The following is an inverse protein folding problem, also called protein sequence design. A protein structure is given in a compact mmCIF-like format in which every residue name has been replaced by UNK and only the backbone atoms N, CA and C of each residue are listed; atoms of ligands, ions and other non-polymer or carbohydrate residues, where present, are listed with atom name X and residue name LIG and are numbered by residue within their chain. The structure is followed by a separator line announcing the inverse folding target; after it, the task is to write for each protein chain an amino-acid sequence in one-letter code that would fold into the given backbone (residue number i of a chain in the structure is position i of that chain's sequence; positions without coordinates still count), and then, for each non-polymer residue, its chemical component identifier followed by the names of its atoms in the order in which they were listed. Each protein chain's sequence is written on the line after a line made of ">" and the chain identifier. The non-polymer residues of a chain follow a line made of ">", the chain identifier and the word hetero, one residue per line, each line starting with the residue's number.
data_IF_839513655311
#
_entry.id   IF_839513655311
#
_cell.length_a   1.000
_cell.length_b   1.000
_cell.length_c   1.000
_cell.angle_alpha   90.00
_cell.angle_beta   90.00
_cell.angle_gamma   90.00
#
_symmetry.space_group_name_H-M   'P 1'
#
loop_
_entity.id
_entity.type
_entity.pdbx_description
1 polymer ?
#
# COMPACT_ATOMS: atom_id res chain seq x y z
N UNK A 1 -8.12 23.95 19.41
CA UNK A 1 -9.31 23.03 19.20
C UNK A 1 -8.90 22.42 17.80
N UNK A 2 -8.48 20.92 18.15
CA UNK A 2 -7.77 20.21 16.76
C UNK A 2 -8.94 20.30 16.08
N UNK A 3 -9.70 20.41 14.84
CA UNK A 3 -10.31 20.18 13.94
C UNK A 3 -10.60 18.30 13.98
N UNK A 4 -11.79 17.82 13.93
CA UNK A 4 -11.79 16.68 14.09
C UNK A 4 -11.78 16.21 12.49
N UNK A 5 -11.01 15.02 12.27
CA UNK A 5 -10.08 14.85 10.44
C UNK A 5 -11.72 14.40 9.64
N UNK A 6 -12.65 14.14 10.72
CA UNK A 6 -13.61 13.85 9.51
C UNK A 6 -14.44 14.57 9.14
N UNK A 7 -14.31 15.94 9.23
CA UNK A 7 -15.10 17.33 8.83
C UNK A 7 -14.61 17.99 7.82
N UNK A 8 -13.21 17.53 7.67
CA UNK A 8 -12.10 18.45 6.59
C UNK A 8 -12.55 17.78 4.97
N UNK A 9 -13.08 19.07 3.83
CA UNK A 9 -13.01 18.46 2.53
C UNK A 9 -11.60 18.25 2.21
N UNK A 10 -11.35 17.15 2.11
CA UNK A 10 -10.04 16.53 1.15
C UNK A 10 -9.85 16.56 -0.31
N UNK A 11 -9.05 17.51 -0.39
CA UNK A 11 -8.25 17.89 -2.13
C UNK A 11 -7.47 18.09 -1.99
N UNK A 12 -7.00 17.01 -2.78
CA UNK A 12 -5.47 16.88 -3.36
C UNK A 12 -4.92 18.09 -3.22
N UNK A 13 -3.78 18.50 -3.58
CA UNK A 13 -3.01 19.64 -4.17
C UNK A 13 -1.78 18.66 -4.79
N UNK A 14 -1.12 19.28 -5.72
CA UNK A 14 0.11 19.09 -6.49
C UNK A 14 1.13 19.54 -5.98
N UNK A 15 2.29 18.69 -5.96
CA UNK A 15 3.37 19.23 -4.78
C UNK A 15 4.35 19.16 -5.89
N UNK A 16 5.72 19.91 -5.40
CA UNK A 16 7.53 20.01 -5.89
C UNK A 16 7.57 17.92 -5.42
N UNK A 17 8.67 17.66 -6.77
CA UNK A 17 8.85 16.53 -6.93
C UNK A 17 9.84 16.22 -5.55
N UNK A 18 10.77 17.34 -5.28
CA UNK A 18 11.66 17.38 -4.04
C UNK A 18 10.94 16.72 -2.59
N UNK A 19 9.11 16.96 -2.42
CA UNK A 19 8.65 16.66 -1.09
C UNK A 19 8.64 14.82 -1.27
N UNK A 20 9.13 14.18 -2.05
CA UNK A 20 9.04 12.83 -2.12
C UNK A 20 10.47 12.91 -1.24
N UNK A 21 11.43 13.13 -0.89
CA UNK A 21 12.49 13.01 0.23
C UNK A 21 12.23 13.45 1.30
N UNK A 22 11.24 14.49 1.21
CA UNK A 22 10.68 15.56 2.41
C UNK A 22 10.00 14.34 3.09
N UNK A 23 8.79 13.59 2.72
CA UNK A 23 8.34 12.36 2.86
C UNK A 23 9.04 11.87 4.28
N UNK A 24 10.39 11.02 3.22
CA UNK A 24 10.98 9.73 3.41
C UNK A 24 11.41 10.36 4.93
N UNK A 25 12.37 11.46 5.26
CA UNK A 25 12.82 12.10 5.99
C UNK A 25 11.81 12.29 7.15
N UNK A 26 10.45 12.83 6.99
CA UNK A 26 9.36 13.34 7.95
C UNK A 26 8.83 11.69 8.84
N UNK A 27 8.69 10.91 7.88
CA UNK A 27 8.51 9.15 7.95
C UNK A 27 9.75 8.76 9.31
N UNK A 28 10.28 9.21 8.50
CA UNK A 28 12.02 8.70 9.35
C UNK A 28 12.17 9.53 10.65
N UNK A 29 11.13 10.60 11.10
CA UNK A 29 11.07 11.25 12.28
C UNK A 29 9.74 10.28 13.43
N UNK A 30 8.91 10.24 12.73
CA UNK A 30 7.94 9.50 13.00
C UNK A 30 8.09 7.93 13.46
N UNK A 31 8.86 7.24 12.74
CA UNK A 31 9.36 5.87 12.82
C UNK A 31 10.50 5.84 14.16
N UNK A 32 11.02 6.85 14.01
CA UNK A 32 12.34 6.87 15.34
C UNK A 32 11.42 7.77 16.91
N UNK A 33 10.50 7.80 16.64
CA UNK A 33 9.92 8.66 18.15
C UNK A 33 9.40 6.91 18.69
N UNK A 34 9.03 5.85 18.17
CA UNK A 34 8.95 4.82 18.83
C UNK A 34 8.87 3.25 18.00
N UNK A 35 10.44 3.37 17.91
CA UNK A 35 10.96 2.10 16.40
C UNK A 35 10.63 1.03 16.81
N UNK A 36 10.85 0.38 18.34
CA UNK A 36 10.77 -0.66 19.27
C UNK A 36 9.34 -0.91 18.53
N UNK A 37 8.19 -0.59 18.83
CA UNK A 37 6.89 -0.12 18.34
C UNK A 37 6.46 -0.94 17.43
N UNK A 38 6.90 0.32 16.00
CA UNK A 38 6.91 -0.26 14.83
C UNK A 38 7.26 -1.56 14.54
N UNK A 39 8.32 -1.75 14.89
CA UNK A 39 8.95 -3.35 14.99
C UNK A 39 8.11 -4.63 15.06
N UNK A 40 7.72 -4.57 16.73
CA UNK A 40 6.64 -5.63 16.43
C UNK A 40 5.07 -5.54 15.80
N UNK A 41 4.33 -3.99 15.83
CA UNK A 41 3.73 -3.99 15.06
C UNK A 41 3.84 -4.49 13.80
N UNK A 42 4.89 -4.31 12.98
CA UNK A 42 5.09 -5.62 11.75
C UNK A 42 5.36 -6.67 12.19
N UNK A 43 6.15 -7.64 13.10
CA UNK A 43 5.92 -8.83 13.58
C UNK A 43 4.84 -9.16 13.65
N UNK A 44 3.85 -8.48 14.50
CA UNK A 44 2.43 -9.23 14.81
C UNK A 44 1.98 -9.20 13.74
N UNK A 45 1.70 -8.06 12.37
CA UNK A 45 0.98 -8.08 11.52
C UNK A 45 1.44 -8.95 10.13
N UNK A 46 2.74 -9.89 10.25
CA UNK A 46 3.48 -10.82 9.80
C UNK A 46 3.03 -11.99 10.29
N UNK A 47 3.02 -12.37 11.78
CA UNK A 47 2.95 -13.57 12.35
C UNK A 47 1.20 -13.57 11.94
N UNK A 48 0.27 -13.03 12.23
CA UNK A 48 -0.98 -12.88 11.39
C UNK A 48 -1.26 -12.91 10.10
N UNK A 49 -0.30 -12.44 8.71
CA UNK A 49 -0.81 -11.93 7.66
C UNK A 49 0.11 -13.66 6.71
N UNK A 50 1.05 -13.65 7.40
CA UNK A 50 1.52 -15.34 7.09
C UNK A 50 1.03 -16.57 6.66
N UNK A 51 0.35 -17.08 8.32
CA UNK A 51 0.04 -18.06 8.20
C UNK A 51 -1.64 -17.85 7.47
N UNK A 52 -1.94 -17.01 7.01
CA UNK A 52 -3.75 -16.55 6.86
C UNK A 52 -3.25 -16.95 5.01
N UNK A 53 -1.91 -16.22 4.58
CA UNK A 53 -1.70 -16.24 3.33
C UNK A 53 -1.42 -17.87 2.53
N UNK A 54 -0.83 -18.98 3.75
CA UNK A 54 -0.59 -19.99 3.41
C UNK A 54 -1.69 -21.45 3.48
N UNK A 55 -3.30 -20.51 3.79
CA UNK A 55 -4.48 -21.28 3.68
C UNK A 55 -4.28 -21.62 2.37
N UNK A 56 -4.90 -23.00 1.68
CA UNK A 56 -5.15 -23.78 0.29
C UNK A 56 -6.10 -22.99 0.12
N UNK A 57 -6.37 -22.37 -1.28
CA UNK A 57 -7.50 -22.16 -2.12
C UNK A 57 -8.06 -20.28 -1.92
N UNK A 58 -7.96 -20.37 0.06
CA UNK A 58 -8.29 -19.15 0.06
C UNK A 58 -7.64 -18.38 0.58
N UNK A 59 -6.18 -18.72 0.99
CA UNK A 59 -5.38 -17.59 2.05
C UNK A 59 -5.41 -16.15 1.31
N UNK A 60 -4.82 -16.31 0.28
CA UNK A 60 -4.61 -15.47 -1.19
C UNK A 60 -5.82 -14.16 -1.00
N UNK A 61 -6.71 -14.85 -0.72
CA UNK A 61 -8.16 -14.06 -0.95
C UNK A 61 -8.28 -13.14 0.18
N UNK A 62 -8.34 -13.86 1.37
CA UNK A 62 -8.26 -13.77 2.34
C UNK A 62 -7.37 -12.81 2.84
N UNK A 63 -6.32 -12.73 2.86
CA UNK A 63 -5.10 -11.75 3.15
C UNK A 63 -5.51 -10.35 1.93
N UNK A 64 -5.92 -10.86 0.70
CA UNK A 64 -5.77 -9.56 0.30
C UNK A 64 -6.71 -8.70 0.96
N UNK A 65 -7.73 -8.92 1.23
CA UNK A 65 -9.13 -8.19 1.65
C UNK A 65 -8.85 -7.62 3.08
N UNK A 66 -7.77 -8.29 3.97
CA UNK A 66 -8.00 -8.14 5.13
C UNK A 66 -6.30 -6.74 5.49
N UNK A 67 -5.65 -7.31 4.03
CA UNK A 67 -4.25 -5.81 4.16
C UNK A 67 -4.53 -4.35 3.95
N UNK A 68 -5.68 -4.13 3.52
CA UNK A 68 -5.97 -2.68 4.08
C UNK A 68 -6.96 -2.11 4.83
N UNK A 69 -7.26 -3.10 5.98
CA UNK A 69 -7.82 -3.13 7.21
C UNK A 69 -6.02 -3.21 8.13
N UNK A 70 -5.96 -3.64 8.17
CA UNK A 70 -4.20 -3.61 8.55
C UNK A 70 -3.24 -2.33 8.33
N UNK A 71 -3.56 -1.96 7.06
CA UNK A 71 -2.73 -0.81 6.34
C UNK A 71 -3.69 0.56 6.97
N UNK A 72 -4.84 0.70 7.21
CA UNK A 72 -5.10 1.37 8.09
C UNK A 72 -4.66 1.35 9.45
N UNK A 73 -5.31 0.64 10.21
CA UNK A 73 -4.22 0.27 11.71
C UNK A 73 -3.28 1.23 12.05
N UNK A 74 -2.53 0.77 10.89
CA UNK A 74 -1.12 1.61 11.36
C UNK A 74 -0.75 3.09 11.09
N UNK A 75 -2.10 3.34 10.60
CA UNK A 75 -2.19 5.05 9.65
C UNK A 75 -2.47 5.61 11.43
N UNK A 76 -3.57 5.00 12.05
CA UNK A 76 -3.99 5.43 13.21
C UNK A 76 -2.96 5.39 14.24
N UNK A 77 -1.30 4.39 14.26
CA UNK A 77 -0.02 4.43 15.05
C UNK A 77 0.36 5.27 14.31
N UNK A 78 0.81 6.34 13.51
CA UNK A 78 0.86 7.31 12.80
C UNK A 78 0.48 8.79 13.32
N UNK A 79 -1.08 8.74 13.62
CA UNK A 79 -1.95 9.46 13.72
C UNK A 79 -1.46 9.64 15.35
N UNK A 80 -1.82 8.79 16.34
CA UNK A 80 -1.18 8.85 17.31
C UNK A 80 -0.22 9.74 18.07
N UNK A 81 1.08 9.33 17.28
CA UNK A 81 2.03 9.85 17.14
C UNK A 81 2.11 11.50 16.94
N UNK A 82 1.79 11.89 15.90
CA UNK A 82 1.98 13.24 15.69
C UNK A 82 0.79 14.08 16.39
N UNK A 83 -0.18 12.91 17.05
CA UNK A 83 -0.70 13.77 18.19
C UNK A 83 -0.16 13.71 20.22
N UNK A 84 1.39 13.33 19.53
CA UNK A 84 1.90 13.10 21.14
C UNK A 84 1.57 11.95 22.09
N UNK A 85 0.55 11.28 21.65
CA UNK A 85 0.09 9.96 22.00
C UNK A 85 0.81 8.82 21.90
N UNK A 86 1.15 7.63 22.78
CA UNK A 86 1.54 6.86 22.10
C UNK A 86 1.33 5.53 21.37
N UNK A 87 2.28 4.85 20.95
CA UNK A 87 2.32 3.98 19.73
C UNK A 87 1.73 2.76 20.07
N UNK A 88 0.89 2.06 20.31
CA UNK A 88 -0.28 1.35 20.88
C UNK A 88 0.05 -0.25 19.86
N UNK A 89 -0.05 -1.43 20.55
CA UNK A 89 -0.37 -2.94 19.62
C UNK A 89 -2.01 -2.60 19.30
N UNK A 90 -2.98 -2.03 20.15
CA UNK A 90 -4.48 -1.56 19.67
C UNK A 90 -4.04 -1.04 18.54
N UNK A 91 -3.76 0.33 18.07
CA UNK A 91 -3.98 0.65 16.52
C UNK A 91 -3.84 -0.96 15.32
N UNK A 92 -3.02 -1.59 15.50
CA UNK A 92 -2.95 -2.17 14.33
C UNK A 92 -4.31 -2.96 14.04
N UNK A 93 -5.18 -3.04 14.94
CA UNK A 93 -6.20 -3.42 15.29
C UNK A 93 -7.70 -2.71 14.70
N UNK A 94 -7.47 -1.30 15.07
CA UNK A 94 -8.32 -0.51 14.83
C UNK A 94 -9.22 -0.57 13.92
N UNK A 95 -8.66 -0.60 12.63
CA UNK A 95 -9.61 -0.99 11.49
C UNK A 95 -10.37 -2.31 11.35
N UNK A 96 -10.59 -2.98 12.70
CA UNK A 96 -11.38 -4.00 12.64
C UNK A 96 -12.55 -3.54 12.76
N UNK A 97 -12.81 -2.00 13.88
CA UNK A 97 -13.68 -1.62 14.63
C UNK A 97 -14.17 -0.32 13.87
N UNK A 98 -13.23 0.19 13.26
CA UNK A 98 -13.35 1.34 12.30
C UNK A 98 -13.86 1.45 10.47
N UNK A 99 -14.78 1.33 10.00
CA UNK A 99 -15.37 1.91 8.83
C UNK A 99 -14.66 0.19 7.67
N UNK A 100 -14.96 -0.82 9.17
CA UNK A 100 -14.44 -1.88 8.79
C UNK A 100 -15.01 -2.98 6.93
N UNK A 101 -16.12 -2.56 7.04
CA UNK A 101 -16.42 -2.69 5.89
C UNK A 101 -16.00 -2.52 4.48
N UNK A 102 -15.92 -1.11 4.62
CA UNK A 102 -15.23 -0.39 3.32
C UNK A 102 -13.81 -0.61 3.35
N UNK A 103 -13.03 -0.74 4.20
CA UNK A 103 -11.44 -1.29 4.05
C UNK A 103 -11.52 -2.71 3.72
N UNK A 104 -12.62 -3.45 3.66
CA UNK A 104 -12.67 -4.89 3.66
C UNK A 104 -13.13 -4.90 1.97
N UNK A 105 -14.03 -3.78 1.37
CA UNK A 105 -14.34 -3.67 0.16
C UNK A 105 -13.35 -2.98 -0.69
N UNK A 106 -11.95 -2.06 -0.11
CA UNK A 106 -11.12 -1.61 -0.65
C UNK A 106 -10.08 -2.87 -1.27
N UNK A 107 -10.03 -4.10 -0.44
CA UNK A 107 -9.07 -4.92 -0.62
C UNK A 107 -10.19 -5.92 -1.46
N UNK A 108 -11.42 -6.02 -1.93
CA UNK A 108 -12.42 -6.90 -2.62
C UNK A 108 -12.28 -6.06 -4.17
N UNK A 109 -12.32 -4.31 -4.04
CA UNK A 109 -12.16 -3.72 -5.59
C UNK A 109 -10.97 -4.11 -6.43
N UNK A 110 -9.66 -3.63 -5.20
CA UNK A 110 -8.27 -4.24 -5.82
C UNK A 110 -8.06 -5.69 -6.04
N UNK A 111 -8.64 -6.73 -5.57
CA UNK A 111 -8.48 -7.77 -5.92
C UNK A 111 -9.36 -7.95 -7.22
N UNK A 112 -10.37 -7.91 -7.51
CA UNK A 112 -11.84 -8.24 -9.11
C UNK A 112 -10.51 -7.15 -9.73
N UNK A 113 -9.77 -6.36 -9.68
CA UNK A 113 -9.43 -5.10 -10.46
C UNK A 113 -7.96 -5.96 -11.09
N UNK A 114 -7.31 -6.61 -9.89
CA UNK A 114 -6.33 -7.64 -10.18
C UNK A 114 -6.58 -8.76 -11.11
N UNK A 115 -7.62 -9.19 -11.20
CA UNK A 115 -7.92 -10.57 -11.15
C UNK A 115 -8.44 -10.04 -12.63
N UNK A 116 -9.16 -9.26 -13.16
CA UNK A 116 -9.50 -8.69 -14.28
C UNK A 116 -8.44 -8.60 -15.63
N UNK A 117 -7.36 -7.87 -14.65
CA UNK A 117 -6.00 -7.86 -15.22
C UNK A 117 -5.92 -9.26 -15.97
N UNK A 118 -5.15 -9.70 -14.59
CA UNK A 118 -5.03 -12.06 -14.91
C UNK A 118 -6.05 -11.77 -16.33
N UNK A 119 -6.91 -12.66 -15.96
CA UNK A 119 -7.63 -12.77 -17.14
C UNK A 119 -7.22 -12.50 -18.14
N UNK A 120 -7.61 -10.96 -18.66
CA UNK A 120 -7.42 -10.35 -19.98
C UNK A 120 -5.21 -11.02 -20.31
N UNK A 121 -5.00 -11.10 -19.43
CA UNK A 121 -3.29 -11.95 -19.71
C UNK A 121 -3.08 -13.43 -20.35
N UNK A 122 -4.40 -13.73 -19.42
CA UNK A 122 -3.95 -15.55 -19.58
C UNK A 122 -5.09 -15.79 -21.40
N UNK A 123 -5.80 -14.84 -21.40
CA UNK A 123 -6.53 -14.95 -22.78
C UNK A 123 -5.90 -14.22 -24.18
N UNK A 124 -4.72 -13.06 -23.74
CA UNK A 124 -3.87 -13.35 -25.23
C UNK A 124 -2.57 -13.82 -24.84
N UNK A 125 -3.02 -15.16 -24.38
CA UNK A 125 -1.91 -16.31 -24.35
C UNK A 125 -2.45 -17.49 -24.96
N UNK A 126 -1.64 -18.17 -25.82
CA UNK A 126 -2.04 -19.47 -26.23
C UNK A 126 -2.12 -20.04 -25.17
N UNK A 127 -2.99 -21.83 -25.93
CA UNK A 127 -2.73 -22.34 -24.61
C UNK A 127 -1.69 -23.35 -24.32
N UNK A 128 -1.11 -23.54 -25.74
CA UNK A 128 0.59 -24.23 -25.17
C UNK A 128 1.21 -23.47 -24.17
N UNK A 129 1.75 -22.19 -24.37
CA UNK A 129 2.30 -21.24 -23.21
C UNK A 129 1.47 -21.17 -21.86
N UNK A 130 0.09 -21.21 -21.83
CA UNK A 130 -0.66 -21.45 -20.34
C UNK A 130 -0.58 -22.76 -19.99
N UNK A 131 -0.79 -23.90 -20.38
CA UNK A 131 -0.21 -25.58 -19.88
C UNK A 131 1.19 -25.40 -19.32
N UNK A 132 2.12 -25.32 -20.12
CA UNK A 132 3.51 -24.71 -19.74
C UNK A 132 4.11 -23.87 -18.10
N UNK A 133 3.55 -22.64 -18.59
CA UNK A 133 2.88 -21.64 -16.88
C UNK A 133 2.30 -22.59 -16.16
N UNK A 134 1.57 -23.05 -15.98
CA UNK A 134 1.20 -23.71 -14.71
C UNK A 134 1.77 -25.16 -14.36
N UNK A 135 2.39 -25.60 -15.44
CA UNK A 135 2.80 -27.08 -15.10
C UNK A 135 4.68 -26.46 -14.77
N UNK A 136 4.66 -25.05 -14.78
CA UNK A 136 6.16 -24.78 -14.19
C UNK A 136 7.45 -25.10 -15.05
N UNK A 137 6.97 -25.31 -16.51
CA UNK A 137 7.95 -24.94 -17.18
C UNK A 137 8.36 -24.51 -17.89
N UNK A 138 10.04 -24.62 -18.42
CA UNK A 138 10.25 -23.35 -19.14
C UNK A 138 9.95 -23.10 -20.68
N UNK A 139 9.82 -21.84 -21.10
CA UNK A 139 9.38 -21.44 -22.26
C UNK A 139 10.31 -21.62 -23.12
N UNK A 140 9.76 -21.80 -24.30
CA UNK A 140 10.77 -21.55 -25.53
C UNK A 140 10.84 -19.57 -25.69
N UNK A 141 12.20 -19.19 -26.23
CA UNK A 141 12.64 -17.96 -26.59
C UNK A 141 11.63 -17.18 -27.19
N UNK A 142 10.58 -17.65 -28.12
CA UNK A 142 9.52 -17.38 -28.88
C UNK A 142 8.21 -17.17 -28.32
N UNK A 143 8.20 -18.25 -27.05
CA UNK A 143 7.03 -17.68 -26.19
C UNK A 143 7.04 -16.89 -25.29
N UNK A 144 8.35 -16.31 -24.50
CA UNK A 144 8.86 -15.69 -24.06
C UNK A 144 8.65 -14.32 -24.95
N UNK A 145 8.83 -13.92 -26.11
CA UNK A 145 8.97 -12.85 -26.49
C UNK A 145 7.41 -12.25 -26.78
N UNK A 146 6.62 -13.35 -26.80
CA UNK A 146 5.10 -13.50 -27.45
C UNK A 146 4.46 -13.10 -25.87
N UNK A 147 5.30 -13.02 -24.67
CA UNK A 147 4.66 -12.67 -23.32
C UNK A 147 4.77 -11.08 -23.03
N UNK A 148 5.86 -10.41 -23.56
CA UNK A 148 6.09 -9.21 -23.88
C UNK A 148 4.94 -8.35 -23.89
N UNK A 149 4.50 -8.20 -24.89
CA UNK A 149 3.01 -7.69 -24.97
C UNK A 149 2.01 -7.74 -23.99
N UNK A 150 1.75 -8.72 -23.70
CA UNK A 150 0.50 -9.15 -22.66
C UNK A 150 1.01 -8.57 -21.50
N UNK A 151 2.11 -8.67 -21.29
CA UNK A 151 3.01 -8.12 -19.53
C UNK A 151 3.00 -6.24 -19.71
N UNK A 152 3.18 -6.00 -20.63
CA UNK A 152 3.53 -4.30 -20.91
C UNK A 152 2.41 -4.06 -20.66
N UNK A 153 0.77 -4.53 -21.30
CA UNK A 153 -0.91 -4.20 -21.21
C UNK A 153 -1.16 -4.50 -20.01
N UNK A 154 -0.80 -5.69 -19.02
CA UNK A 154 -1.14 -5.75 -17.51
C UNK A 154 -0.18 -4.60 -16.92
N UNK A 155 1.07 -4.37 -17.01
CA UNK A 155 1.64 -3.60 -16.16
C UNK A 155 0.83 -1.94 -16.39
N UNK A 156 0.55 -1.46 -17.54
CA UNK A 156 -0.33 -0.51 -17.61
C UNK A 156 -1.61 -0.02 -16.83
N UNK A 157 -2.01 -1.19 -17.14
CA UNK A 157 -3.62 -1.08 -16.19
C UNK A 157 -3.34 -1.34 -14.72
N UNK A 158 -2.61 -2.26 -14.26
CA UNK A 158 -2.10 -2.38 -12.81
C UNK A 158 -1.54 -1.54 -12.23
N UNK A 159 -0.85 -0.24 -13.01
CA UNK A 159 -0.60 1.13 -12.34
C UNK A 159 -1.94 2.28 -11.76
N UNK A 160 -3.15 2.32 -12.98
CA UNK A 160 -4.04 2.92 -12.46
C UNK A 160 -4.98 2.02 -10.73
N UNK A 161 -4.59 0.94 -10.45
CA UNK A 161 -5.44 0.32 -9.72
C UNK A 161 -4.13 0.22 -8.40
N UNK A 162 -2.96 0.76 -8.71
CA UNK A 162 -2.12 0.66 -7.56
C UNK A 162 -2.39 2.38 -6.87
N UNK A 163 -2.42 3.30 -7.98
CA UNK A 163 -2.90 4.73 -7.68
C UNK A 163 -4.07 4.80 -6.81
N UNK A 164 -5.12 4.01 -7.44
CA UNK A 164 -6.07 3.90 -6.17
C UNK A 164 -5.98 3.21 -4.91
N UNK A 165 -5.77 2.43 -4.98
CA UNK A 165 -5.44 1.72 -3.58
C UNK A 165 -4.26 2.48 -2.76
N UNK A 166 -3.67 3.03 -2.79
CA UNK A 166 -2.00 3.77 -2.60
C UNK A 166 -2.82 4.14 -1.27
N UNK A 167 -3.71 5.10 -0.93
CA UNK A 167 -4.05 5.91 -0.21
C UNK A 167 -5.38 5.98 -0.12
N UNK A 168 -6.53 4.69 -0.52
CA UNK A 168 -7.52 4.37 -0.10
C UNK A 168 -7.81 3.43 1.37
N UNK A 169 -7.10 2.97 1.99
CA UNK A 169 -6.92 2.37 3.18
C UNK A 169 -6.54 3.21 4.43
N UNK A 170 -6.42 4.66 4.54
CA UNK A 170 -6.06 5.89 4.69
C UNK A 170 -6.96 6.41 4.46
N UNK A 171 -7.68 6.77 3.67
CA UNK A 171 -8.78 7.57 3.39
C UNK A 171 -10.25 7.17 3.93
N UNK A 172 -10.04 5.99 3.59
CA UNK A 172 -11.18 5.16 4.30
C UNK A 172 -11.13 4.84 5.78
N UNK A 173 -10.06 4.87 6.32
CA UNK A 173 -10.03 4.36 7.49
C UNK A 173 -10.02 5.99 8.57
N UNK A 174 -9.21 6.57 8.15
CA UNK A 174 -8.90 8.20 8.83
C UNK A 174 -10.28 9.11 8.58
N UNK A 175 -10.60 8.96 7.33
CA UNK A 175 -12.06 9.96 7.17
C UNK A 175 -13.17 9.10 7.02
N UNK A 176 -13.31 8.18 7.17
CA UNK A 176 -14.47 7.17 7.28
C UNK A 176 -14.80 7.72 5.58
N UNK A 177 -14.48 7.63 4.59
CA UNK A 177 -15.08 7.76 3.09
C UNK A 177 -15.18 6.13 2.68
N UNK A 178 -16.27 6.04 1.69
CA UNK A 178 -16.47 5.13 1.37
C UNK A 178 -15.65 4.41 0.34
N UNK A 179 -15.42 2.90 0.09
CA UNK A 179 -14.57 2.26 -0.48
C UNK A 179 -14.46 3.19 -2.13
N UNK A 180 -15.19 3.04 -2.68
CA UNK A 180 -15.05 4.19 -4.03
C UNK A 180 -14.57 5.15 -4.22
N UNK A 181 -15.17 6.35 -3.23
CA UNK A 181 -14.48 7.61 -2.68
C UNK A 181 -13.25 7.72 -2.45
N UNK A 182 -12.99 6.74 -1.61
CA UNK A 182 -11.21 6.76 -1.15
C UNK A 182 -10.60 6.35 -2.20
N UNK A 183 -10.92 5.00 -2.93
CA UNK A 183 -10.09 4.72 -4.25
C UNK A 183 -10.45 5.57 -5.43
N UNK A 184 -11.15 6.66 -5.86
CA UNK A 184 -11.20 8.12 -6.41
C UNK A 184 -10.24 8.89 -6.21
N UNK A 185 -10.48 9.27 -5.06
CA UNK A 185 -9.83 10.08 -3.98
C UNK A 185 -8.23 9.63 -3.99
N UNK A 186 -7.61 8.81 -3.98
CA UNK A 186 -6.29 8.44 -4.31
C UNK A 186 -5.81 8.30 -5.75
N UNK A 187 -6.49 8.10 -6.44
CA UNK A 187 -6.00 7.99 -7.98
C UNK A 187 -5.64 9.14 -8.28
N UNK A 188 -6.90 10.01 -8.27
CA UNK A 188 -6.53 11.47 -8.65
C UNK A 188 -5.31 12.12 -7.67
N UNK A 189 -5.22 12.17 -6.24
CA UNK A 189 -3.47 12.24 -5.81
C UNK A 189 -2.29 11.61 -5.89
N UNK A 190 -2.88 10.49 -6.75
CA UNK A 190 -1.32 10.14 -7.32
C UNK A 190 -1.02 10.21 -8.37
N UNK A 191 -2.24 10.81 -9.45
CA UNK A 191 -2.44 10.86 -10.49
C UNK A 191 -1.44 12.35 -10.63
N UNK A 192 -2.11 13.01 -9.75
CA UNK A 192 -1.31 14.64 -9.88
C UNK A 192 0.07 14.99 -9.72
N UNK A 193 0.15 13.87 -8.57
CA UNK A 193 1.58 13.83 -8.08
C UNK A 193 2.51 12.74 -8.36
N UNK A 194 2.88 12.39 -9.88
CA UNK A 194 2.74 11.51 -10.49
C UNK A 194 4.45 11.48 -10.34
N UNK A 195 4.66 12.23 -11.11
CA UNK A 195 6.60 12.71 -10.36
C UNK A 195 7.14 12.62 -8.74
N UNK A 196 6.54 13.48 -7.99
CA UNK A 196 6.98 13.06 -6.73
C UNK A 196 7.04 11.66 -6.52
N UNK A 197 6.07 10.97 -6.85
CA UNK A 197 5.87 9.38 -6.49
C UNK A 197 6.83 8.36 -7.47
N UNK A 198 7.77 9.21 -8.85
CA UNK A 198 8.34 8.33 -9.52
C UNK A 198 9.73 8.55 -8.96
N UNK A 199 9.65 9.56 -7.91
CA UNK A 199 11.05 9.78 -7.57
C UNK A 199 11.33 9.13 -5.86
N UNK A 200 9.88 9.23 -5.00
CA UNK A 200 9.62 8.13 -3.97
C UNK A 200 10.15 6.68 -4.43
N UNK A 201 9.26 6.43 -4.78
CA UNK A 201 9.39 4.62 -5.60
C UNK A 201 10.94 4.68 -5.58
N UNK A 202 11.63 5.35 -6.79
CA UNK A 202 13.22 4.97 -7.27
C UNK A 202 14.17 4.79 -5.83
N UNK A 203 13.50 6.13 -4.40
CA UNK A 203 14.64 5.91 -3.91
C UNK A 203 13.91 4.81 -2.65
N UNK A 204 12.62 3.97 -2.25
CA UNK A 204 12.88 3.16 -2.02
C UNK A 204 12.91 1.42 -2.62
N UNK A 205 13.25 1.89 -4.03
CA UNK A 205 13.88 0.74 -5.17
C UNK A 205 14.98 0.29 -4.35
N UNK A 206 16.09 1.44 -4.24
CA UNK A 206 17.12 1.53 -3.67
C UNK A 206 17.66 0.63 -2.07
N UNK A 207 17.02 1.74 -1.37
CA UNK A 207 16.39 1.25 -0.14
C UNK A 207 16.23 -0.22 0.22
N UNK A 208 15.22 -0.85 -0.64
CA UNK A 208 15.05 -2.21 -0.42
C UNK A 208 16.05 -3.38 -0.88
N UNK A 209 16.49 -2.42 -2.20
CA UNK A 209 17.97 -3.60 -2.25
C UNK A 209 19.14 -3.71 -1.67
N UNK A 210 18.91 -2.43 -1.03
CA UNK A 210 20.32 -2.73 0.37
C UNK A 210 19.62 -2.98 1.68
N UNK A 211 18.34 -3.47 2.15
CA UNK A 211 17.42 -3.88 2.82
C UNK A 211 18.01 -5.20 2.97
N UNK A 212 17.71 -5.66 1.56
CA UNK A 212 17.92 -7.17 1.33
C UNK A 212 18.88 -7.93 1.68
N UNK A 213 20.35 -7.29 1.30
CA UNK A 213 21.30 -7.53 1.03
C UNK A 213 22.20 -8.42 2.49
N UNK A 214 21.43 -7.82 3.65
CA UNK A 214 21.97 -8.93 4.88
C UNK A 214 21.30 -9.67 5.39
N UNK A 215 20.46 -10.87 4.26
CA UNK A 215 20.08 -11.74 3.95
C UNK A 215 17.86 -10.88 4.54
N UNK A 216 18.00 -9.91 4.45
CA UNK A 216 16.40 -9.18 4.47
C UNK A 216 16.25 -8.70 5.67
N UNK A 217 17.16 -8.46 6.75
CA UNK A 217 17.23 -7.93 8.41
C UNK A 217 16.80 -6.52 7.41
N UNK A 218 17.33 -6.36 6.81
CA UNK A 218 16.66 -4.88 6.77
C UNK A 218 15.83 -4.45 6.48
N UNK A 219 14.56 -5.41 6.35
CA UNK A 219 13.48 -5.03 6.00
C UNK A 219 12.76 -4.67 7.26
N UNK A 220 13.30 -5.07 8.52
CA UNK A 220 12.85 -5.25 9.55
C UNK A 220 12.64 -2.85 9.72
N UNK A 221 13.14 -2.40 9.46
CA UNK A 221 13.25 -0.70 9.39
C UNK A 221 12.67 -0.17 8.14
N UNK A 222 13.61 -0.63 7.38
CA UNK A 222 12.63 -0.19 5.31
C UNK A 222 10.76 -0.14 5.78
N UNK A 223 10.15 -1.21 5.98
CA UNK A 223 9.12 -1.36 6.00
C UNK A 223 7.94 -0.68 6.81
N UNK A 224 8.52 -0.30 8.01
CA UNK A 224 7.78 0.55 8.77
C UNK A 224 8.15 1.68 8.76
N UNK A 225 9.17 2.34 7.74
CA UNK A 225 9.43 3.36 7.21
C UNK A 225 9.02 3.89 6.76
N UNK A 226 8.58 2.71 5.28
CA UNK A 226 7.71 3.10 4.37
C UNK A 226 5.71 3.41 4.47
N UNK A 227 6.00 2.28 5.45
CA UNK A 227 4.16 2.87 6.55
C UNK A 227 4.74 4.30 7.34
N UNK A 228 5.50 5.06 7.61
CA UNK A 228 5.29 6.05 8.09
C UNK A 228 5.85 7.53 7.26
N UNK A 229 6.15 6.69 6.00
CA UNK A 229 6.63 7.77 4.90
C UNK A 229 5.22 7.81 4.04
N UNK A 230 4.61 6.64 4.11
CA UNK A 230 3.45 7.18 2.84
C UNK A 230 2.41 7.74 4.37
N UNK A 231 1.96 7.49 5.07
CA UNK A 231 1.21 8.63 6.43
C UNK A 231 1.79 9.74 5.53
N UNK A 232 2.72 10.23 5.77
CA UNK A 232 3.59 11.79 5.70
C UNK A 232 3.10 12.11 4.35
N UNK A 233 3.49 11.32 3.35
CA UNK A 233 2.98 12.24 2.25
C UNK A 233 1.25 11.96 1.74
N UNK A 234 0.78 11.33 2.40
CA UNK A 234 -0.81 11.86 2.56
C UNK A 234 -1.09 13.24 3.65
N UNK A 235 -0.54 13.02 4.15
CA UNK A 235 -0.59 14.19 5.65
C UNK A 235 -0.53 15.81 4.20
N UNK A 236 1.14 15.30 3.76
CA UNK A 236 1.66 16.62 2.52
C UNK A 236 0.49 16.71 1.74
N UNK A 237 -0.28 15.79 0.74
CA UNK A 237 -1.26 16.01 -0.26
C UNK A 237 -2.70 16.51 0.02
N UNK A 238 -2.43 16.15 1.10
CA UNK A 238 -4.02 16.22 1.86
C UNK A 238 -4.52 17.61 2.78
N UNK A 239 -2.96 18.23 2.72
CA UNK A 239 -2.94 19.20 3.84
C UNK A 239 -3.12 18.92 5.28
N UNK A 240 -3.16 18.24 5.82
CA UNK A 240 -3.23 17.44 7.37
C UNK A 240 -2.68 18.32 8.15
N UNK A 241 -3.04 18.72 9.30
CA UNK A 241 -2.36 19.78 9.91
C UNK A 241 -2.41 18.70 11.26
N UNK A 242 -0.79 18.80 11.07
CA UNK A 242 0.03 17.71 12.46
C UNK A 242 0.20 18.74 13.52
N UNK A 243 -0.76 18.90 14.77
CA UNK A 243 -0.26 19.37 15.74
C UNK A 243 0.96 19.64 16.36
N UNK A 244 1.53 20.87 15.99
CA UNK A 244 3.54 21.08 16.49
C UNK A 244 3.02 21.07 18.11
#
# INVERSE_FOLDING_TARGET
>A
MAENPQNQVLTPKQVPVVNAWAWIVSGFYLFKANPAMWIILLVIYLAIMIPLSLLPGIGSVVSTLLAPVFAAGMMWGCQALTRNQDLEINHLFEGFKKNTAQLITVGGIYMVGLLVIAVFVVLALDKQTIELLVQGKDLSPEQADAMLLPILIAMLFIMPILMAYWFAPILAGLHNLSAVDAMKLSFVACLTNMLPFLLYGLIFMVLLIIAIIPFGLGLVLVVPLMMTSLYTSYADIFSIENPN
#
